data_IF_930726792561
#
_entry.id   IF_930726792561
#
_cell.length_a   1.000
_cell.length_b   1.000
_cell.length_c   1.000
_cell.angle_alpha   90.00
_cell.angle_beta   90.00
_cell.angle_gamma   90.00
#
_symmetry.space_group_name_H-M   'P 1'
#
loop_
_entity.id
_entity.type
_entity.pdbx_description
1 polymer ?
#
# COMPACT_ATOMS: atom_id res chain seq x y z
N UNK A 1 -7.97 3.00 2.34
CA UNK A 1 -8.39 4.12 2.86
C UNK A 1 -9.46 5.36 2.39
N UNK A 2 -9.20 6.45 2.81
CA UNK A 2 -9.70 7.91 2.13
C UNK A 2 -9.04 8.20 0.90
N UNK A 3 -9.67 8.64 0.06
CA UNK A 3 -9.06 9.17 -1.24
C UNK A 3 -9.02 10.80 -0.98
N UNK A 4 -8.01 10.94 -0.42
CA UNK A 4 -7.51 12.53 -0.01
C UNK A 4 -6.22 12.76 -0.79
N UNK A 5 -5.95 14.20 -0.93
CA UNK A 5 -4.07 14.55 -1.31
C UNK A 5 -3.23 13.59 -0.25
N UNK A 6 -3.45 13.97 0.87
CA UNK A 6 -2.46 13.58 2.21
C UNK A 6 -2.54 12.17 2.21
N UNK A 7 -3.30 11.23 1.57
CA UNK A 7 -3.16 10.04 0.84
C UNK A 7 -2.01 9.51 -0.35
N UNK A 8 -1.70 10.64 -0.92
CA UNK A 8 -0.60 10.71 -2.13
C UNK A 8 -1.47 10.08 -3.78
N UNK A 9 -3.02 10.87 -3.09
CA UNK A 9 -3.61 9.61 -4.29
C UNK A 9 -3.41 10.69 -5.42
N UNK A 10 -3.00 11.87 -5.68
CA UNK A 10 -2.42 12.26 -7.35
C UNK A 10 -0.95 11.48 -7.37
N UNK A 11 -0.14 11.49 -6.65
CA UNK A 11 0.55 10.57 -7.25
C UNK A 11 0.75 9.09 -7.59
N UNK A 12 -0.15 8.48 -6.94
CA UNK A 12 -0.66 6.93 -6.83
C UNK A 12 -1.52 7.29 -8.55
N UNK A 13 -2.20 8.15 -8.75
CA UNK A 13 -2.75 8.31 -10.14
C UNK A 13 -2.16 8.32 -11.09
N UNK A 14 -1.15 9.33 -11.14
CA UNK A 14 0.25 9.72 -11.99
C UNK A 14 0.72 7.96 -12.26
N UNK A 15 1.24 7.41 -11.46
CA UNK A 15 2.35 6.56 -11.32
C UNK A 15 1.39 5.63 -12.17
N UNK A 16 -0.51 5.16 -11.72
CA UNK A 16 -0.98 4.38 -12.19
C UNK A 16 -1.14 4.69 -13.71
N UNK A 17 -1.51 5.23 -14.71
CA UNK A 17 -1.53 5.55 -15.67
C UNK A 17 -0.58 4.87 -16.73
N UNK A 18 1.28 5.50 -15.77
CA UNK A 18 2.52 4.97 -16.51
C UNK A 18 1.87 3.66 -16.60
N UNK A 19 1.84 2.52 -15.19
CA UNK A 19 2.10 1.53 -15.44
C UNK A 19 1.15 1.41 -16.48
N UNK A 20 -0.27 1.74 -16.42
CA UNK A 20 -1.53 1.39 -17.62
C UNK A 20 -0.93 1.55 -18.65
N UNK A 21 -0.49 2.23 -19.00
CA UNK A 21 0.42 2.25 -20.66
C UNK A 21 1.89 1.72 -20.93
N UNK A 22 2.06 1.30 -19.96
CA UNK A 22 3.62 0.14 -20.33
C UNK A 22 3.23 -1.08 -20.11
N UNK A 23 2.06 -1.70 -19.44
CA UNK A 23 1.88 -2.73 -19.05
C UNK A 23 0.45 -3.39 -19.28
N UNK A 24 -0.72 -2.59 -19.75
CA UNK A 24 -1.40 -2.62 -20.42
C UNK A 24 -2.63 -3.21 -19.39
N UNK A 25 -2.94 -4.70 -19.86
CA UNK A 25 -3.87 -5.32 -18.86
C UNK A 25 -2.88 -6.29 -17.73
N UNK A 26 -1.85 -5.71 -18.08
CA UNK A 26 -0.92 -6.70 -16.67
C UNK A 26 -0.70 -6.53 -15.66
N UNK A 27 -1.32 -4.88 -15.27
CA UNK A 27 -1.54 -4.71 -14.20
C UNK A 27 -3.38 -3.93 -13.96
N UNK A 28 -3.61 -4.43 -12.52
CA UNK A 28 -5.14 -3.50 -12.13
C UNK A 28 -4.69 -2.66 -11.25
N UNK A 29 -5.82 -1.89 -11.05
CA UNK A 29 -5.36 -0.44 -9.92
C UNK A 29 -6.87 -0.63 -9.15
N UNK A 30 -6.99 -0.84 -7.95
CA UNK A 30 -8.64 -1.08 -7.42
C UNK A 30 -8.33 -0.05 -6.33
N UNK A 31 -9.36 1.27 -6.15
CA UNK A 31 -9.11 1.76 -5.01
C UNK A 31 -10.37 1.39 -3.93
N UNK A 32 -10.13 1.42 -2.99
CA UNK A 32 -11.23 1.31 -1.83
C UNK A 32 -10.56 2.39 -0.71
N UNK A 33 -12.27 3.37 -0.71
CA UNK A 33 -12.46 4.14 0.46
C UNK A 33 -13.38 5.04 -0.08
N UNK A 34 -13.50 6.25 0.61
CA UNK A 34 -14.38 6.92 0.76
C UNK A 34 -13.37 8.56 0.17
N UNK A 35 -14.38 9.43 -0.71
CA UNK A 35 -13.71 10.88 -0.95
C UNK A 35 -14.09 11.64 0.22
N UNK A 36 -12.77 12.59 0.26
CA UNK A 36 -12.15 13.52 1.40
C UNK A 36 -12.68 15.40 0.50
N UNK A 37 -12.28 14.80 -0.57
CA UNK A 37 -12.03 16.17 -1.18
C UNK A 37 -12.79 15.85 -2.73
N UNK A 38 -12.91 16.67 -3.54
CA UNK A 38 -13.32 16.84 -4.93
C UNK A 38 -12.71 16.10 -5.86
N UNK A 39 -12.41 14.30 -5.34
CA UNK A 39 -11.60 13.54 -6.45
C UNK A 39 -12.74 13.17 -7.39
N UNK A 40 -13.38 12.84 -7.07
CA UNK A 40 -14.84 12.06 -7.78
C UNK A 40 -14.48 12.60 -9.53
N UNK A 41 -14.89 13.61 -10.24
CA UNK A 41 -14.05 14.16 -11.35
C UNK A 41 -13.40 13.33 -12.03
N UNK A 42 -11.95 13.26 -11.28
CA UNK A 42 -10.50 12.82 -12.00
C UNK A 42 -11.05 11.14 -11.39
N UNK A 43 -11.32 10.86 -10.21
CA UNK A 43 -11.86 9.30 -10.07
C UNK A 43 -12.48 8.77 -11.69
N UNK A 44 -13.60 9.39 -11.71
CA UNK A 44 -15.22 9.04 -12.61
C UNK A 44 -14.06 9.11 -14.26
N UNK A 45 -13.21 10.21 -14.40
CA UNK A 45 -12.06 9.82 -16.19
C UNK A 45 -11.01 8.77 -15.75
N UNK A 46 -10.81 8.86 -14.71
CA UNK A 46 -9.84 7.61 -14.86
C UNK A 46 -10.52 6.06 -14.89
N UNK A 47 -11.83 5.62 -14.23
CA UNK A 47 -12.25 4.51 -14.31
C UNK A 47 -12.72 4.44 -15.77
N UNK A 48 -13.27 5.71 -15.83
CA UNK A 48 -13.23 5.44 -18.25
C UNK A 48 -12.65 5.42 -18.83
N UNK A 49 -11.29 5.81 -18.50
CA UNK A 49 -9.85 5.30 -18.93
C UNK A 49 -9.49 3.50 -18.88
N UNK A 50 -10.37 3.35 -18.07
CA UNK A 50 -9.99 1.73 -17.37
C UNK A 50 -8.40 1.78 -16.69
N UNK A 51 -8.18 3.07 -16.38
CA UNK A 51 -6.90 3.41 -15.33
C UNK A 51 -6.80 2.82 -14.05
N UNK A 52 -8.39 2.78 -13.32
CA UNK A 52 -8.20 2.36 -11.69
C UNK A 52 -10.28 1.79 -12.07
N UNK A 53 -9.74 0.35 -10.86
CA UNK A 53 -11.60 0.45 -10.22
C UNK A 53 -11.82 0.91 -9.39
N UNK A 54 -12.61 1.99 -8.99
CA UNK A 54 -13.47 2.36 -8.07
C UNK A 54 -14.89 1.52 -7.31
N UNK A 55 -14.39 1.10 -6.01
CA UNK A 55 -15.05 0.67 -5.12
C UNK A 55 -15.80 1.11 -4.09
N UNK A 56 -15.86 2.68 -4.01
CA UNK A 56 -16.37 3.29 -2.54
C UNK A 56 -15.89 2.66 -1.64
N UNK A 57 -16.54 3.17 -0.68
CA UNK A 57 -15.98 2.57 0.68
C UNK A 57 -16.51 0.90 0.80
N UNK A 58 -15.95 0.72 1.63
CA UNK A 58 -15.95 -1.13 2.07
C UNK A 58 -15.56 -1.31 3.29
N UNK A 59 -16.40 -2.00 4.19
CA UNK A 59 -16.72 -2.35 5.64
C UNK A 59 -15.72 -3.93 5.45
N UNK A 60 -15.58 -4.92 4.37
CA UNK A 60 -15.01 -5.92 4.53
C UNK A 60 -13.80 -5.73 3.44
N UNK A 61 -12.32 -5.30 3.87
CA UNK A 61 -11.19 -5.57 3.27
C UNK A 61 -10.41 -6.79 2.53
N UNK A 62 -10.80 -7.56 3.70
CA UNK A 62 -10.19 -8.97 3.19
C UNK A 62 -10.32 -9.68 1.92
N UNK A 63 -11.30 -9.67 1.40
CA UNK A 63 -11.63 -9.72 -0.16
C UNK A 63 -10.34 -9.12 -1.04
N UNK A 64 -10.44 -7.59 -0.60
CA UNK A 64 -9.41 -6.79 -1.64
C UNK A 64 -7.60 -7.19 -0.96
N UNK A 65 -7.85 -7.48 0.00
CA UNK A 65 -6.10 -7.64 0.13
C UNK A 65 -6.59 -9.39 -0.68
N UNK A 66 -6.74 -10.29 -0.18
CA UNK A 66 -6.93 -11.66 -1.20
C UNK A 66 -7.04 -11.65 -2.19
N UNK A 67 -7.34 -10.61 -3.00
CA UNK A 67 -7.46 -10.80 -5.04
C UNK A 67 -5.61 -9.46 -4.36
N UNK A 68 -5.56 -8.77 -3.90
CA UNK A 68 -4.30 -7.79 -4.45
C UNK A 68 -3.00 -8.70 -4.35
N UNK A 69 -2.22 -8.21 -5.43
CA UNK A 69 -0.78 -8.52 -5.66
C UNK A 69 0.39 -7.78 -4.19
N UNK A 70 0.28 -6.70 -3.82
CA UNK A 70 0.92 -5.92 -3.45
C UNK A 70 -0.10 -4.51 -2.63
N UNK A 71 0.24 -4.29 -1.44
CA UNK A 71 -0.87 -2.70 -1.07
C UNK A 71 0.21 -1.49 -1.54
N UNK A 72 -0.31 -0.24 -1.92
CA UNK A 72 0.02 1.09 -2.04
C UNK A 72 -0.23 2.21 -1.16
N UNK A 73 0.43 2.51 -0.81
CA UNK A 73 -0.45 3.77 0.35
C UNK A 73 1.08 4.53 0.20
N UNK A 74 0.89 6.29 -0.73
CA UNK A 74 2.32 6.75 -0.81
C UNK A 74 1.93 7.68 0.01
N UNK A 75 1.04 7.88 1.41
CA UNK A 75 0.76 8.99 2.47
C UNK A 75 1.66 10.20 2.58
N UNK A 76 1.45 10.76 3.13
CA UNK A 76 2.52 11.78 3.12
C UNK A 76 2.51 12.19 4.89
N UNK A 77 1.89 11.78 5.52
CA UNK A 77 1.71 11.32 6.92
C UNK A 77 0.87 10.08 7.60
N UNK A 78 1.36 9.07 8.34
CA UNK A 78 0.58 8.26 9.14
C UNK A 78 0.94 8.37 10.53
N UNK A 79 -0.12 8.15 11.43
CA UNK A 79 0.33 8.01 12.85
C UNK A 79 1.27 6.53 12.91
N UNK A 80 0.33 5.24 12.89
CA UNK A 80 0.54 4.14 12.29
C UNK A 80 -0.52 3.57 11.57
N UNK A 81 0.03 2.98 10.41
CA UNK A 81 -1.02 2.92 9.06
C UNK A 81 -1.45 1.32 9.34
N UNK A 82 -3.14 1.23 9.73
CA UNK A 82 -4.13 0.05 9.59
C UNK A 82 -3.84 -0.56 7.92
N UNK A 83 -4.16 0.28 6.93
CA UNK A 83 -4.19 -0.28 5.94
C UNK A 83 -3.19 -1.27 5.66
N UNK A 84 -1.29 -0.57 5.97
CA UNK A 84 -0.36 -1.17 5.83
C UNK A 84 -0.23 -2.86 6.37
N UNK A 85 -0.65 -2.68 8.21
CA UNK A 85 -0.83 -3.96 8.95
C UNK A 85 -1.39 -4.96 8.47
N UNK A 86 -2.80 -4.40 7.96
CA UNK A 86 -3.39 -5.22 7.63
C UNK A 86 -3.22 -5.86 6.21
N UNK A 87 -2.83 -5.29 5.54
CA UNK A 87 -2.10 -5.53 4.27
C UNK A 87 -1.02 -6.19 3.95
N UNK A 88 0.19 -6.42 5.04
CA UNK A 88 1.41 -6.91 5.62
C UNK A 88 0.78 -8.14 6.16
N UNK A 89 -0.70 -8.31 7.35
CA UNK A 89 -0.91 -9.56 8.11
C UNK A 89 -1.02 -10.35 6.96
N UNK A 90 -1.79 -10.35 5.78
CA UNK A 90 -2.48 -10.68 5.04
C UNK A 90 -1.71 -11.69 3.72
N UNK A 91 -0.61 -11.39 4.05
CA UNK A 91 0.91 -11.62 3.01
C UNK A 91 0.87 -10.99 2.02
N UNK A 92 0.63 -9.51 1.97
CA UNK A 92 0.61 -8.84 0.67
C UNK A 92 2.05 -7.64 0.97
N UNK A 93 2.67 -7.46 -0.37
CA UNK A 93 4.10 -6.82 -0.28
C UNK A 93 3.55 -5.05 -0.21
N UNK A 94 4.45 -4.53 0.44
CA UNK A 94 3.95 -3.32 0.40
C UNK A 94 4.45 -2.47 -0.37
N UNK A 95 4.10 -1.50 -0.94
CA UNK A 95 4.61 -0.31 -1.62
C UNK A 95 4.42 1.04 -0.53
N UNK A 96 5.13 1.77 -0.39
CA UNK A 96 4.57 3.12 0.71
C UNK A 96 5.59 4.10 0.49
N UNK A 97 4.91 5.28 1.53
CA UNK A 97 6.09 6.64 1.59
C UNK A 97 7.27 6.15 2.62
N UNK A 98 8.34 6.60 2.80
CA UNK A 98 9.49 6.38 3.93
C UNK A 98 9.74 7.59 4.67
N UNK A 99 8.42 7.45 5.39
CA UNK A 99 8.07 8.16 6.57
C UNK A 99 7.33 7.68 7.91
N UNK A 100 7.87 8.35 9.19
CA UNK A 100 7.13 6.92 10.14
C UNK A 100 5.87 7.70 10.47
N UNK A 101 5.43 6.22 10.69
CA UNK A 101 4.16 5.40 10.66
C UNK A 101 3.52 4.68 9.18
N UNK A 102 4.68 4.51 8.72
CA UNK A 102 4.61 3.64 7.35
C UNK A 102 6.10 2.69 7.27
N UNK A 103 7.01 3.21 7.69
CA UNK A 103 8.36 2.91 7.04
C UNK A 103 8.74 1.34 8.30
N UNK A 104 7.64 1.63 9.55
CA UNK A 104 7.72 0.16 10.37
C UNK A 104 6.93 -0.61 9.92
N UNK A 105 6.32 -0.74 8.86
CA UNK A 105 5.10 -1.95 8.56
C UNK A 105 6.55 -2.49 7.51
N UNK A 106 7.45 -2.18 6.72
CA UNK A 106 7.84 -2.15 5.51
C UNK A 106 9.74 -2.61 5.88
N UNK A 107 9.49 -3.25 5.37
CA UNK A 107 11.81 -3.67 5.37
C UNK A 107 12.44 -3.91 3.69
N UNK A 108 12.28 -2.26 3.49
CA UNK A 108 12.74 -2.11 1.88
C UNK A 108 13.64 -2.90 1.39
N UNK A 109 13.09 -3.57 0.28
CA UNK A 109 13.67 -4.69 -1.14
C UNK A 109 13.40 -5.86 -0.36
N UNK A 110 12.67 -6.36 0.93
CA UNK A 110 12.66 -7.51 1.64
C UNK A 110 10.83 -8.12 1.83
N UNK A 111 10.30 -6.65 2.42
CA UNK A 111 8.75 -7.07 2.50
C UNK A 111 7.72 -6.40 1.34
N UNK A 112 9.03 -5.36 0.81
CA UNK A 112 8.06 -3.91 -0.05
C UNK A 112 9.30 -3.08 -0.71
N UNK A 113 8.79 -1.90 -1.05
CA UNK A 113 9.24 -0.98 -1.24
C UNK A 113 8.42 0.22 -0.74
N UNK A 114 10.14 1.18 -0.26
CA UNK A 114 10.17 2.48 0.41
C UNK A 114 10.48 3.76 -0.58
N UNK A 115 9.56 4.77 -1.16
CA UNK A 115 9.64 5.72 -1.74
C UNK A 115 9.35 6.93 -1.10
N UNK A 116 9.89 8.45 -1.64
CA UNK A 116 10.05 9.64 -1.06
C UNK A 116 8.42 10.03 -1.44
N UNK A 117 8.08 11.20 -0.26
CA UNK A 117 6.63 11.46 -0.50
C UNK A 117 6.75 12.62 -1.56
N UNK A 118 5.63 12.92 -2.28
CA UNK A 118 5.18 13.36 -3.07
C UNK A 118 6.03 13.41 -4.81
N UNK A 119 6.74 11.94 -4.97
CA UNK A 119 7.44 12.09 -5.75
C UNK A 119 6.35 10.59 -6.66
N UNK A 120 5.81 11.30 -7.72
CA UNK A 120 4.63 9.76 -8.61
C UNK A 120 6.00 8.92 -9.54
N UNK A 121 7.33 9.57 -9.55
CA UNK A 121 8.37 9.26 -10.54
C UNK A 121 9.02 8.17 -9.97
N UNK A 122 9.34 8.02 -8.50
CA UNK A 122 9.89 7.36 -7.48
C UNK A 122 8.96 6.24 -6.89
N UNK A 123 7.48 6.58 -6.84
CA UNK A 123 6.17 5.58 -6.75
C UNK A 123 5.86 4.47 -7.82
N UNK A 124 6.07 5.17 -9.01
CA UNK A 124 6.21 4.13 -10.31
C UNK A 124 7.15 3.19 -9.86
N UNK A 125 8.50 3.90 -10.16
CA UNK A 125 9.45 3.13 -10.42
C UNK A 125 9.69 1.96 -9.10
N UNK A 126 9.02 1.97 -8.13
CA UNK A 126 8.60 1.13 -7.15
C UNK A 126 7.51 0.13 -7.48
N UNK A 127 6.36 0.40 -8.46
CA UNK A 127 5.41 -0.55 -8.67
C UNK A 127 6.16 -1.24 -9.53
N UNK A 128 6.62 -0.51 -10.41
CA UNK A 128 7.90 -1.41 -11.94
C UNK A 128 9.02 -2.38 -11.10
N UNK A 129 9.53 -2.19 -10.52
CA UNK A 129 10.30 -2.88 -9.98
C UNK A 129 9.32 -4.31 -8.88
N UNK A 130 8.39 -3.95 -8.68
CA UNK A 130 7.30 -4.85 -7.94
C UNK A 130 6.71 -6.17 -9.37
N UNK A 131 5.95 -5.10 -9.86
CA UNK A 131 5.72 -5.58 -11.44
C UNK A 131 6.59 -6.66 -12.13
N UNK A 132 7.84 -6.50 -12.19
CA UNK A 132 8.74 -7.21 -12.71
C UNK A 132 9.20 -8.58 -12.40
N UNK A 133 9.00 -8.43 -10.93
CA UNK A 133 9.48 -9.76 -10.12
C UNK A 133 8.68 -10.66 -10.31
N UNK A 134 9.18 -12.11 -10.35
CA UNK A 134 8.76 -13.17 -10.54
C UNK A 134 7.25 -13.28 -9.60
N UNK A 135 6.31 -14.29 -9.79
CA UNK A 135 5.39 -14.03 -8.73
C UNK A 135 5.61 -15.00 -7.93
N UNK A 136 6.67 -16.20 -7.47
CA UNK A 136 7.05 -16.49 -6.42
C UNK A 136 8.00 -15.88 -5.89
N UNK A 137 8.98 -14.63 -6.36
CA UNK A 137 9.40 -13.65 -5.30
C UNK A 137 8.12 -12.26 -5.14
N UNK A 138 7.27 -12.21 -5.48
CA UNK A 138 5.99 -11.74 -5.41
C UNK A 138 5.49 -12.02 -4.11
N UNK A 139 5.12 -13.24 -3.65
CA UNK A 139 4.82 -13.90 -3.09
C UNK A 139 5.58 -14.07 -1.49
N UNK A 140 6.85 -14.07 -1.76
CA UNK A 140 7.91 -14.55 -0.86
C UNK A 140 8.02 -13.12 -0.19
N UNK A 141 7.93 -12.24 -0.93
CA UNK A 141 7.75 -10.55 -0.22
C UNK A 141 6.39 -10.27 0.60
N UNK A 142 5.48 -10.75 0.34
CA UNK A 142 4.45 -10.41 0.87
C UNK A 142 4.59 -11.71 2.06
N UNK A 143 4.96 -12.97 1.95
CA UNK A 143 5.06 -13.58 3.19
C UNK A 143 5.78 -13.18 4.03
N UNK A 144 7.38 -12.49 4.06
CA UNK A 144 8.33 -11.51 5.13
C UNK A 144 7.68 -10.95 5.37
N UNK A 145 6.91 -10.15 4.95
CA UNK A 145 5.68 -8.76 5.19
C UNK A 145 4.78 -9.74 6.55
N UNK A 146 4.17 -10.45 6.40
CA UNK A 146 3.80 -11.16 7.53
C UNK A 146 4.47 -11.57 9.18
N UNK A 147 5.64 -12.22 8.22
CA UNK A 147 5.96 -12.53 9.57
C UNK A 147 6.63 -11.72 10.41
N UNK A 148 7.10 -9.98 9.64
CA UNK A 148 7.42 -9.23 10.95
C UNK A 148 6.76 -8.57 11.23
N UNK A 149 5.28 -8.62 10.77
CA UNK A 149 3.61 -8.41 11.46
C UNK A 149 3.60 -9.23 12.78
N UNK A 150 3.42 -10.50 12.53
CA UNK A 150 3.83 -11.71 13.41
C UNK A 150 4.64 -11.38 14.86
N UNK A 151 5.61 -10.98 14.53
CA UNK A 151 6.93 -10.62 15.36
C UNK A 151 7.01 -9.53 16.16
N UNK A 152 6.67 -8.38 15.37
CA UNK A 152 6.81 -6.93 15.77
C UNK A 152 5.50 -6.23 16.09
N UNK A 153 3.89 -6.93 15.51
CA UNK A 153 2.91 -5.83 16.01
C UNK A 153 1.80 -6.97 16.52
N UNK A 154 2.23 -8.30 16.74
CA UNK A 154 1.25 -9.25 17.52
C UNK A 154 1.00 -8.78 19.07
N UNK A 155 -0.06 -8.72 19.05
CA UNK A 155 -0.62 -8.36 20.49
C UNK A 155 0.38 -8.27 21.50
N UNK A 156 1.04 -9.90 21.82
CA UNK A 156 1.79 -10.27 22.45
C UNK A 156 3.40 -9.24 22.17
N UNK A 157 3.68 -9.14 21.17
CA UNK A 157 4.79 -8.73 21.17
C UNK A 157 4.60 -7.29 21.58
N UNK A 158 4.06 -6.68 21.19
CA UNK A 158 3.37 -5.29 21.40
C UNK A 158 3.05 -4.73 23.15
N UNK A 159 2.76 -5.99 23.89
CA UNK A 159 2.48 -5.89 25.68
C UNK A 159 4.08 -6.04 25.95
N UNK A 160 4.79 -7.16 25.28
CA UNK A 160 6.35 -7.59 25.93
C UNK A 160 6.65 -6.27 25.96
N UNK A 161 6.83 -5.62 24.43
CA UNK A 161 7.95 -4.35 24.60
C UNK A 161 7.37 -3.05 24.92
N UNK A 162 6.16 -2.97 25.64
CA UNK A 162 5.38 -1.42 26.26
C UNK A 162 6.26 -2.04 27.67
N UNK A 163 5.73 -3.37 28.46
CA UNK A 163 5.94 -3.86 29.72
C UNK A 163 7.79 -3.55 30.30
N UNK A 164 8.77 -4.03 28.81
CA UNK A 164 10.26 -3.56 29.13
C UNK A 164 10.08 -1.77 28.95
N UNK A 165 9.30 -1.48 28.49
CA UNK A 165 9.66 0.24 28.37
C UNK A 165 9.43 0.70 29.58
N UNK A 166 8.64 0.44 30.47
CA UNK A 166 8.00 0.80 31.71
C UNK A 166 8.57 0.16 32.64
N UNK A 167 9.60 -0.49 33.01
CA UNK A 167 10.89 -1.30 33.94
C UNK A 167 9.77 -1.52 35.10
N UNK A 168 8.83 -2.68 34.63
CA UNK A 168 8.21 -3.18 35.92
C UNK A 168 8.01 -4.57 35.70
#
# INVERSE_FOLDING_TARGET
GRVMREKGVDELFAAAKRMKQEYGDGVEFHIVGSFEEEYKPLMDKLEQAGVVKYHGYQSDMKRFYAMASCVVLPSYHEGMSNVLLEGAATGRALITSDIPGCREAVEDGVSGYLCPTKDADALCDAMRRFAELPENRQAEMGRRGRTRMEQKFSKTAVVAETIKHLEI
#
